data_IF_764428193339
#
_entry.id   IF_764428193339
#
_cell.length_a   1.000
_cell.length_b   1.000
_cell.length_c   1.000
_cell.angle_alpha   90.00
_cell.angle_beta   90.00
_cell.angle_gamma   90.00
#
_symmetry.space_group_name_H-M   'P 1'
#
loop_
_entity.id
_entity.type
_entity.pdbx_description
1 polymer ?
#
# COMPACT_ATOMS: atom_id res chain seq x y z
N UNK A 1 4.43 12.98 -16.53
CA UNK A 1 3.30 12.54 -15.22
C UNK A 1 4.04 11.67 -14.15
N UNK A 2 4.86 12.42 -12.93
CA UNK A 2 5.58 11.18 -12.17
C UNK A 2 4.71 10.14 -11.86
N UNK A 3 5.28 8.89 -12.19
CA UNK A 3 4.80 7.68 -11.96
C UNK A 3 4.79 7.20 -10.62
N UNK A 4 3.82 6.24 -9.61
CA UNK A 4 4.38 5.47 -9.13
C UNK A 4 3.90 4.06 -8.57
N UNK A 5 4.70 3.37 -8.44
CA UNK A 5 4.45 1.70 -8.30
C UNK A 5 4.72 1.36 -7.23
N UNK A 6 4.24 0.08 -6.83
CA UNK A 6 4.31 -0.37 -5.61
C UNK A 6 5.05 -1.57 -5.81
N UNK A 7 6.05 -2.03 -4.87
CA UNK A 7 7.05 -3.12 -5.06
C UNK A 7 6.97 -3.52 -4.20
N UNK A 8 7.30 -4.93 -4.16
CA UNK A 8 7.82 -6.05 -3.14
C UNK A 8 9.23 -5.80 -2.49
N UNK A 9 9.90 -5.35 -1.10
CA UNK A 9 10.69 -5.12 -1.05
C UNK A 9 11.63 -6.44 0.30
N UNK A 10 12.34 -7.16 -0.15
CA UNK A 10 13.04 -8.35 0.28
C UNK A 10 13.50 -7.84 1.56
N UNK A 11 14.10 -7.10 1.59
CA UNK A 11 15.13 -6.98 2.58
C UNK A 11 15.21 -5.38 3.03
N UNK A 12 15.08 -5.30 4.35
CA UNK A 12 14.62 -4.37 4.88
C UNK A 12 15.83 -2.95 5.02
N UNK A 13 15.76 -1.86 3.71
CA UNK A 13 16.78 -1.04 3.23
C UNK A 13 16.54 0.62 4.09
N UNK A 14 16.76 0.94 5.14
CA UNK A 14 16.82 2.07 5.48
C UNK A 14 17.09 2.86 3.86
N UNK A 15 16.23 4.06 3.80
CA UNK A 15 16.19 4.88 2.63
C UNK A 15 15.36 6.25 3.05
N UNK A 16 15.54 7.08 2.41
CA UNK A 16 15.05 8.26 2.52
C UNK A 16 13.90 8.82 1.75
N UNK A 17 13.17 8.98 1.65
CA UNK A 17 11.48 9.67 1.10
C UNK A 17 11.90 10.65 0.31
N UNK A 18 11.49 10.14 -1.32
CA UNK A 18 12.22 10.83 -2.41
C UNK A 18 11.39 11.69 -2.73
N UNK A 19 10.39 12.23 -1.43
CA UNK A 19 9.53 13.49 -1.48
C UNK A 19 10.03 14.51 -0.76
N UNK A 20 10.51 14.23 0.68
CA UNK A 20 10.55 14.62 1.91
C UNK A 20 11.63 14.77 2.50
N UNK A 21 12.39 13.89 2.13
CA UNK A 21 13.99 13.38 3.01
C UNK A 21 13.98 12.95 4.11
N UNK A 22 12.81 12.70 4.51
CA UNK A 22 12.22 11.69 5.96
C UNK A 22 13.47 10.53 5.75
N UNK A 23 14.03 10.27 6.52
CA UNK A 23 14.20 8.72 6.90
C UNK A 23 12.68 7.93 6.62
N UNK A 24 12.63 6.60 5.71
CA UNK A 24 11.77 6.08 5.80
C UNK A 24 12.80 4.45 6.47
N UNK A 25 12.08 3.94 7.71
CA UNK A 25 12.03 2.96 7.93
C UNK A 25 11.65 1.88 6.67
N UNK A 26 12.87 1.19 6.19
CA UNK A 26 12.79 0.20 5.39
C UNK A 26 12.13 -1.02 5.89
N UNK A 27 10.79 -1.17 5.87
CA UNK A 27 9.89 -2.65 6.14
C UNK A 27 10.01 -3.50 5.02
N UNK A 28 10.52 -4.77 5.38
CA UNK A 28 10.26 -6.03 4.41
C UNK A 28 8.65 -5.86 4.07
N UNK A 29 8.49 -5.95 2.66
CA UNK A 29 7.01 -6.01 2.17
C UNK A 29 6.76 -5.16 1.15
N UNK A 30 5.53 -4.69 0.70
CA UNK A 30 4.92 -3.70 -0.31
C UNK A 30 5.35 -2.01 0.36
N UNK A 31 5.89 -1.85 -0.54
CA UNK A 31 6.48 -0.53 -0.59
C UNK A 31 6.04 0.24 -1.70
N UNK A 32 5.70 1.68 -1.54
CA UNK A 32 5.24 2.76 -2.75
C UNK A 32 6.73 3.57 -2.98
N UNK A 33 6.95 2.97 -4.25
CA UNK A 33 8.09 3.62 -5.10
C UNK A 33 7.31 5.12 -6.16
N UNK A 34 8.61 6.26 -6.09
CA UNK A 34 8.50 6.66 -7.28
C UNK A 34 9.17 6.71 -8.85
N UNK A 35 8.34 6.35 -9.26
CA UNK A 35 9.31 6.21 -10.77
C UNK A 35 10.43 6.71 -11.30
N UNK A 36 10.25 7.85 -11.03
CA UNK A 36 11.34 8.62 -11.71
C UNK A 36 12.99 9.06 -10.84
N UNK A 37 12.57 8.09 -9.70
CA UNK A 37 13.85 7.94 -8.64
C UNK A 37 14.50 6.75 -8.10
N UNK A 38 13.28 5.61 -8.34
CA UNK A 38 13.27 4.14 -7.66
C UNK A 38 13.69 4.38 -6.25
N UNK A 39 13.51 5.29 -5.52
CA UNK A 39 13.43 5.46 -4.34
C UNK A 39 11.97 5.60 -3.48
N UNK A 40 12.04 4.73 -1.93
CA UNK A 40 10.54 4.71 -1.56
C UNK A 40 10.21 5.67 -1.36
N UNK A 41 8.88 5.61 -1.26
CA UNK A 41 7.68 7.55 -0.86
C UNK A 41 7.41 7.24 0.61
N UNK A 42 7.43 7.88 1.60
CA UNK A 42 7.04 7.76 3.07
C UNK A 42 5.31 7.79 2.62
N UNK A 43 4.47 7.46 3.87
CA UNK A 43 2.67 7.41 3.43
C UNK A 43 2.38 8.45 3.69
N UNK A 44 2.89 9.54 4.33
CA UNK A 44 2.66 10.99 4.60
C UNK A 44 2.67 11.83 3.11
N UNK A 45 3.58 11.45 2.40
CA UNK A 45 3.84 11.84 0.84
C UNK A 45 2.90 11.29 -0.37
N UNK A 46 2.91 9.55 -0.30
CA UNK A 46 2.14 8.76 -0.76
C UNK A 46 0.48 9.58 -0.52
N UNK A 47 0.26 9.60 0.19
CA UNK A 47 -1.49 10.01 0.53
C UNK A 47 -1.56 11.30 -0.27
N UNK A 48 -0.84 12.31 -0.11
CA UNK A 48 -0.62 13.67 -0.65
C UNK A 48 -0.65 13.57 -2.38
N UNK A 49 0.36 12.67 -2.89
CA UNK A 49 0.65 12.72 -3.82
C UNK A 49 -0.17 11.81 -4.87
N UNK A 50 -0.34 10.84 -4.45
CA UNK A 50 -0.78 9.09 -4.57
C UNK A 50 -1.84 8.84 -4.40
N UNK A 51 -2.59 9.16 -3.78
CA UNK A 51 -3.44 8.85 -2.10
C UNK A 51 -4.35 6.93 -2.94
N UNK A 52 -4.46 6.76 -4.45
CA UNK A 52 -5.32 5.85 -4.96
C UNK A 52 -4.11 4.35 -5.08
N UNK A 53 -3.03 4.99 -4.99
CA UNK A 53 -2.21 3.99 -4.85
C UNK A 53 -1.33 3.55 -2.59
N UNK A 54 -1.89 4.61 -2.48
CA UNK A 54 -1.49 4.48 -1.13
C UNK A 54 -2.67 3.14 -0.77
N UNK A 55 -4.00 3.72 -1.32
CA UNK A 55 -5.33 3.15 -0.68
C UNK A 55 -4.93 1.15 -1.27
N UNK A 56 -4.54 1.67 -2.28
CA UNK A 56 -3.96 0.27 -2.94
C UNK A 56 -2.97 -0.65 -2.31
N UNK A 57 -2.07 0.25 -1.54
CA UNK A 57 -1.09 -0.39 -0.75
C UNK A 57 -1.59 -1.09 0.09
N UNK A 58 -2.30 0.12 1.18
CA UNK A 58 -3.08 -0.54 2.43
C UNK A 58 -4.32 -1.69 2.67
N UNK A 59 -4.69 -1.78 1.21
CA UNK A 59 -5.11 -2.87 0.71
C UNK A 59 -4.50 -4.14 0.83
N UNK A 60 -3.55 -4.06 -0.51
CA UNK A 60 -2.49 -5.65 -0.32
C UNK A 60 -1.78 -5.45 1.26
N UNK A 61 -1.44 -5.13 1.89
CA UNK A 61 -1.07 -4.89 3.34
C UNK A 61 -2.05 -5.72 4.08
N UNK A 62 -3.23 -5.46 4.32
CA UNK A 62 -4.59 -5.69 4.54
C UNK A 62 -4.85 -6.96 4.44
N UNK A 63 -4.87 -7.75 3.24
CA UNK A 63 -4.85 -8.47 2.67
C UNK A 63 -3.84 -9.47 2.76
N UNK A 64 -2.93 -9.25 2.56
CA UNK A 64 -1.55 -10.17 2.90
C UNK A 64 -1.27 -10.45 4.38
N UNK A 65 -1.90 -9.58 5.40
CA UNK A 65 -2.32 -10.30 7.23
C UNK A 65 -3.19 -10.86 6.93
N UNK A 66 -4.41 -10.71 6.90
CA UNK A 66 -5.68 -11.30 6.62
C UNK A 66 -5.19 -13.25 6.41
N UNK A 67 -4.63 -13.17 4.73
CA UNK A 67 -4.32 -14.34 4.75
C UNK A 67 -3.02 -14.89 4.97
N UNK A 68 -2.17 -14.29 5.84
CA UNK A 68 -0.67 -14.76 6.57
C UNK A 68 -1.49 -15.44 7.96
N UNK A 69 -2.60 -14.33 8.36
CA UNK A 69 -2.48 -14.63 10.35
C UNK A 69 -3.90 -16.12 9.97
N UNK A 70 -4.73 -16.08 9.05
CA UNK A 70 -5.78 -17.40 9.25
C UNK A 70 -5.75 -17.94 8.33
N UNK A 71 -4.13 -18.54 7.68
CA UNK A 71 -4.16 -19.43 7.23
C UNK A 71 -4.35 -20.91 7.18
N UNK A 72 -4.61 -21.26 8.77
CA UNK A 72 -5.09 -22.23 9.22
C UNK A 72 -6.56 -22.34 9.66
N UNK A 73 -7.26 -21.51 9.02
CA UNK A 73 -8.88 -20.74 10.08
C UNK A 73 -9.16 -21.27 8.76
N UNK A 74 -10.85 -22.03 8.37
CA UNK A 74 -11.88 -21.90 7.57
C UNK A 74 -12.39 -20.90 7.07
N UNK A 75 -12.41 -20.11 8.25
CA UNK A 75 -13.05 -18.52 8.04
C UNK A 75 -12.09 -18.06 8.95
N UNK A 76 -11.76 -16.97 8.17
CA UNK A 76 -11.06 -15.43 9.08
C UNK A 76 -11.94 -15.12 9.97
N UNK A 77 -11.93 -14.40 11.28
CA UNK A 77 -12.51 -14.11 12.02
C UNK A 77 -13.26 -13.05 11.29
N UNK A 78 -14.46 -12.41 12.04
CA UNK A 78 -15.17 -11.41 11.22
C UNK A 78 -14.22 -9.91 10.94
N UNK A 79 -13.70 -9.34 12.06
CA UNK A 79 -12.71 -8.49 12.53
C UNK A 79 -11.61 -8.73 11.32
N UNK A 80 -11.31 -9.41 10.96
CA UNK A 80 -10.42 -9.59 9.55
C UNK A 80 -10.85 -9.28 8.46
N UNK A 81 -11.89 -9.96 8.54
CA UNK A 81 -12.63 -9.50 7.15
C UNK A 81 -13.66 -8.06 7.07
N UNK A 82 -13.70 -7.48 7.90
CA UNK A 82 -14.27 -5.85 7.87
C UNK A 82 -12.60 -5.24 7.53
N UNK A 83 -11.61 -5.39 8.48
CA UNK A 83 -10.91 -4.54 8.12
C UNK A 83 -10.34 -4.69 6.56
N UNK A 84 -10.70 -5.60 5.73
CA UNK A 84 -10.39 -6.36 4.71
C UNK A 84 -11.69 -5.25 3.79
N UNK A 85 -12.73 -5.94 4.08
CA UNK A 85 -13.72 -4.67 3.21
C UNK A 85 -13.38 -3.13 3.39
N UNK A 86 -13.16 -2.93 4.31
CA UNK A 86 -13.07 -1.35 5.10
C UNK A 86 -11.57 -0.64 3.98
N UNK A 87 -10.99 -1.15 4.09
CA UNK A 87 -9.77 -1.48 3.05
C UNK A 87 -9.93 -1.08 1.18
N UNK A 88 -10.37 -2.23 1.23
CA UNK A 88 -11.52 -2.10 -0.31
C UNK A 88 -12.44 -1.16 -0.23
N UNK A 89 -13.07 -0.56 0.43
CA UNK A 89 -14.06 0.77 -0.04
C UNK A 89 -13.23 1.98 0.18
N UNK A 90 -12.27 1.59 0.71
CA UNK A 90 -10.96 2.84 0.89
C UNK A 90 -9.97 3.49 -0.91
N UNK A 91 -9.97 2.01 -0.97
CA UNK A 91 -9.30 2.02 -2.33
C UNK A 91 -10.41 2.58 -3.34
N UNK A 92 -11.51 1.74 -3.52
CA UNK A 92 -13.13 2.11 -4.24
C UNK A 92 -12.95 3.27 -4.09
N UNK A 93 -13.27 4.04 -3.69
CA UNK A 93 -13.36 5.85 -3.27
C UNK A 93 -12.45 7.01 -3.33
N UNK A 94 -10.67 6.15 -3.82
CA UNK A 94 -9.85 6.70 -4.29
C UNK A 94 -9.55 6.35 -5.70
N UNK A 95 -10.10 5.19 -6.07
CA UNK A 95 -9.80 5.14 -7.57
C UNK A 95 -10.69 5.81 -8.33
N UNK A 96 -10.17 6.36 -9.45
CA UNK A 96 -11.28 6.89 -10.30
C UNK A 96 -11.59 5.93 -10.84
N UNK A 97 -13.06 5.99 -11.01
CA UNK A 97 -13.84 5.36 -11.82
C UNK A 97 -13.96 5.63 -13.22
N UNK A 98 -13.44 4.26 -13.93
CA UNK A 98 -13.57 4.06 -15.08
C UNK A 98 -15.09 3.75 -15.03
N UNK A 99 -16.02 4.20 -15.05
CA UNK A 99 -17.03 4.66 -15.78
C UNK A 99 -17.04 4.12 -17.04
N UNK A 100 -17.00 2.56 -17.51
CA UNK A 100 -17.06 1.85 -18.80
C UNK A 100 -18.23 2.86 -19.03
N UNK A 101 -18.53 3.02 -20.37
CA UNK A 101 -19.63 3.94 -20.65
C UNK A 101 -20.31 2.25 -22.07
#
# INVERSE_FOLDING_TARGET
MSGYTIRLVDDAKEGCCSKCGQQTLGKRGLTLFADDMGKPVCRPCGKKLAPTMIALLDLALTAERVGKGCRHLLTPPMESLLDLAHAAENYSNTAPTLRAG
#
